data_IF_259002814343
#
_entry.id   IF_259002814343
#
_cell.length_a   1.000
_cell.length_b   1.000
_cell.length_c   1.000
_cell.angle_alpha   90.00
_cell.angle_beta   90.00
_cell.angle_gamma   90.00
#
_symmetry.space_group_name_H-M   'P 1'
#
loop_
_entity.id
_entity.type
_entity.pdbx_description
1 polymer ?
#
# COMPACT_ATOMS: atom_id res chain seq x y z
N UNK A 1 -28.77 -10.82 14.49
CA UNK A 1 -27.50 -11.51 13.77
C UNK A 1 -26.56 -10.46 14.29
N UNK A 2 -25.22 -10.62 14.52
CA UNK A 2 -24.02 -10.05 15.29
C UNK A 2 -23.58 -9.84 14.01
N UNK A 3 -22.77 -8.47 13.93
CA UNK A 3 -21.98 -8.47 13.04
C UNK A 3 -20.47 -9.03 13.72
N UNK A 4 -19.66 -9.51 12.27
CA UNK A 4 -18.47 -10.08 12.12
C UNK A 4 -17.54 -8.83 13.02
N UNK A 5 -17.03 -8.96 14.07
CA UNK A 5 -16.57 -7.75 14.54
C UNK A 5 -15.16 -8.14 13.00
N UNK A 6 -14.29 -7.30 13.07
CA UNK A 6 -13.09 -7.60 12.42
C UNK A 6 -11.79 -7.24 13.86
N UNK A 7 -11.67 -8.41 14.09
CA UNK A 7 -10.22 -8.50 14.96
C UNK A 7 -9.06 -8.17 14.10
N UNK A 8 -9.24 -6.52 14.52
CA UNK A 8 -7.81 -6.30 14.42
C UNK A 8 -6.64 -6.81 15.09
N UNK A 9 -5.93 -8.06 14.95
CA UNK A 9 -4.69 -8.65 15.21
C UNK A 9 -3.77 -8.68 15.03
N UNK A 10 -3.02 -7.53 15.22
CA UNK A 10 -1.64 -7.01 15.29
C UNK A 10 -0.27 -8.18 15.37
N UNK A 11 0.27 -8.10 14.32
CA UNK A 11 2.00 -8.48 14.55
C UNK A 11 2.21 -7.14 14.46
N UNK A 12 3.08 -6.00 14.43
CA UNK A 12 3.93 -5.56 14.13
C UNK A 12 5.33 -5.89 13.52
N UNK A 13 4.62 -7.12 13.14
CA UNK A 13 5.96 -7.38 12.02
C UNK A 13 6.46 -6.77 10.97
N UNK A 14 7.80 -5.85 11.29
CA UNK A 14 8.58 -5.09 10.73
C UNK A 14 8.00 -4.59 9.27
N UNK A 15 6.86 -3.10 9.40
CA UNK A 15 6.34 -2.93 7.84
C UNK A 15 7.53 -3.13 6.44
N UNK A 16 7.08 -3.97 5.97
CA UNK A 16 8.41 -3.93 4.92
C UNK A 16 8.30 -2.69 4.52
N UNK A 17 9.28 -2.16 3.44
CA UNK A 17 9.21 -0.40 3.06
C UNK A 17 8.32 -0.60 2.18
N UNK A 18 8.29 -1.55 1.55
CA UNK A 18 7.28 -2.16 0.60
C UNK A 18 5.99 -1.80 0.60
N UNK A 19 5.26 -2.21 1.74
CA UNK A 19 4.13 -2.15 2.43
C UNK A 19 3.47 -0.95 2.99
N UNK A 20 4.64 -0.28 3.82
CA UNK A 20 4.97 0.85 4.09
C UNK A 20 4.64 2.33 3.26
N UNK A 21 5.61 1.76 1.71
CA UNK A 21 5.21 2.95 0.49
C UNK A 21 3.70 2.76 -0.14
N UNK A 22 3.48 1.38 -0.61
CA UNK A 22 1.97 1.14 -1.23
C UNK A 22 1.07 1.47 -0.40
N UNK A 23 0.98 1.46 0.96
CA UNK A 23 -0.10 2.16 2.12
C UNK A 23 -0.09 3.88 1.84
N UNK A 24 0.94 4.09 2.04
CA UNK A 24 1.07 5.62 1.66
C UNK A 24 1.09 6.43 0.70
N UNK A 25 1.30 5.90 -0.72
CA UNK A 25 0.90 6.45 -2.11
C UNK A 25 -0.36 5.71 -2.42
N UNK A 26 -0.85 4.67 -2.43
CA UNK A 26 -2.07 4.45 -2.43
C UNK A 26 -3.05 5.25 -1.39
N UNK A 27 -2.84 5.57 -0.36
CA UNK A 27 -3.77 6.26 0.55
C UNK A 27 -3.91 7.96 -0.26
N UNK A 28 -2.76 8.21 -0.59
CA UNK A 28 -2.49 9.55 -1.92
C UNK A 28 -3.32 9.68 -2.68
N UNK A 29 -3.09 8.16 -3.73
CA UNK A 29 -4.13 8.42 -4.48
C UNK A 29 -5.34 8.08 -4.11
N UNK A 30 -5.72 7.86 -3.45
CA UNK A 30 -7.46 7.19 -3.17
C UNK A 30 -8.06 8.39 -2.72
N UNK A 31 -7.22 9.71 -2.05
CA UNK A 31 -7.62 11.16 -1.74
C UNK A 31 -7.27 11.88 -2.86
N UNK A 32 -6.51 11.88 -3.82
CA UNK A 32 -6.46 12.78 -4.64
C UNK A 32 -7.55 12.26 -6.13
N UNK A 33 -7.55 11.03 -6.17
CA UNK A 33 -8.16 10.16 -7.53
C UNK A 33 -8.92 9.05 -6.94
N UNK A 34 -9.95 9.15 -5.88
CA UNK A 34 -11.02 8.37 -5.70
C UNK A 34 -11.96 7.35 -6.69
N UNK A 35 -11.85 8.05 -7.92
CA UNK A 35 -12.25 7.37 -8.61
C UNK A 35 -12.19 6.20 -9.59
N UNK A 36 -10.60 6.23 -9.31
CA UNK A 36 -9.78 5.41 -9.96
C UNK A 36 -9.70 3.81 -9.40
N UNK A 37 -9.85 3.15 -10.13
CA UNK A 37 -10.48 1.14 -9.35
C UNK A 37 -9.01 1.17 -8.63
N UNK A 38 -9.09 0.62 -7.02
CA UNK A 38 -8.16 0.47 -6.33
C UNK A 38 -6.88 -0.95 -6.98
N UNK A 39 -7.29 -1.59 -7.89
CA UNK A 39 -6.70 -2.41 -8.34
C UNK A 39 -5.63 -1.21 -9.59
N UNK A 40 -6.07 -0.51 -9.85
CA UNK A 40 -5.34 0.84 -10.73
C UNK A 40 -4.82 1.41 -10.08
N UNK A 41 -4.96 2.12 -9.27
CA UNK A 41 -4.32 3.15 -8.20
C UNK A 41 -2.57 1.49 -7.78
N UNK A 42 -3.47 0.70 -7.09
CA UNK A 42 -2.40 -0.67 -6.82
C UNK A 42 -1.40 -0.78 -7.59
N UNK A 43 -1.69 -1.29 -8.99
CA UNK A 43 -0.41 -1.48 -9.94
C UNK A 43 -0.07 -0.09 -10.49
N UNK A 44 -0.09 0.88 -10.46
CA UNK A 44 0.64 2.21 -10.82
C UNK A 44 1.37 2.30 -9.43
N UNK A 45 0.88 2.06 -7.90
CA UNK A 45 1.82 2.27 -7.01
C UNK A 45 3.21 1.65 -7.08
N UNK A 46 2.64 0.00 -7.65
CA UNK A 46 3.48 -1.11 -7.46
C UNK A 46 4.79 -0.71 -8.53
N UNK A 47 3.89 -0.42 -9.76
CA UNK A 47 5.33 -0.28 -10.56
C UNK A 47 6.29 1.24 -10.52
N UNK A 48 5.74 2.24 -9.61
CA UNK A 48 6.37 3.28 -9.18
C UNK A 48 7.16 2.97 -7.80
N UNK A 49 6.87 1.93 -7.34
CA UNK A 49 7.75 1.05 -6.46
C UNK A 49 8.69 0.69 -6.58
N UNK A 50 8.36 -0.21 -8.05
CA UNK A 50 9.73 -0.87 -8.66
C UNK A 50 10.82 -0.26 -9.21
N UNK A 51 10.36 1.21 -9.42
CA UNK A 51 11.33 2.05 -9.63
C UNK A 51 11.81 3.13 -8.66
N UNK A 52 11.60 2.83 -7.65
CA UNK A 52 11.30 4.15 -6.53
C UNK A 52 12.56 3.64 -5.99
N UNK A 53 13.26 4.61 -5.57
CA UNK A 53 14.70 5.07 -4.34
C UNK A 53 14.84 4.17 -3.09
N UNK A 54 13.63 4.53 -2.31
CA UNK A 54 13.59 3.58 -1.57
C UNK A 54 12.76 1.92 -1.39
N UNK A 55 13.21 1.59 -2.54
CA UNK A 55 12.95 0.33 -2.54
C UNK A 55 14.34 -0.42 -2.39
N UNK A 56 14.64 -1.34 -1.52
CA UNK A 56 15.51 -2.04 -1.02
C UNK A 56 16.54 -2.89 -2.10
N UNK A 57 15.43 -3.11 -3.20
CA UNK A 57 15.88 -3.55 -4.38
C UNK A 57 16.82 -2.77 -5.56
N UNK A 58 16.54 -1.71 -5.37
CA UNK A 58 17.08 -0.52 -6.22
C UNK A 58 18.30 0.32 -5.23
N UNK A 59 18.68 -0.40 -4.42
CA UNK A 59 20.17 -0.26 -3.69
C UNK A 59 21.09 -1.49 -4.17
N UNK A 60 21.44 -1.32 -5.42
CA UNK A 60 22.58 -2.25 -6.04
C UNK A 60 23.11 -1.72 -7.30
#
# INVERSE_FOLDING_TARGET
MPPKKVTSGGKKGKVSPYNAYMKRELAKLKESKPDMAHKDRFSAVAKQWATAPENPKNKA
#
